data_IF_467360705388
#
_entry.id   IF_467360705388
#
_cell.length_a   1.000
_cell.length_b   1.000
_cell.length_c   1.000
_cell.angle_alpha   90.00
_cell.angle_beta   90.00
_cell.angle_gamma   90.00
#
_symmetry.space_group_name_H-M   'P 1'
#
loop_
_entity.id
_entity.type
_entity.pdbx_description
1 polymer ?
#
# COMPACT_ATOMS: atom_id res chain seq x y z
N UNK A 1 6.42 2.78 -15.34
CA UNK A 1 5.58 2.16 -16.34
C UNK A 1 4.71 1.08 -15.76
N UNK A 2 5.17 -0.17 -14.76
CA UNK A 2 4.78 -1.08 -14.22
C UNK A 2 3.58 -0.92 -13.26
N UNK A 3 4.25 0.38 -12.26
CA UNK A 3 3.37 0.22 -11.42
C UNK A 3 2.24 1.39 -11.16
N UNK A 4 2.40 2.22 -12.25
CA UNK A 4 1.14 3.04 -13.03
C UNK A 4 -0.10 2.47 -13.90
N UNK A 5 0.11 1.29 -14.43
CA UNK A 5 -0.26 0.78 -15.28
C UNK A 5 -1.17 -0.56 -14.31
N UNK A 6 -0.70 -0.76 -13.25
CA UNK A 6 -1.21 -1.33 -12.01
C UNK A 6 -2.23 -0.49 -11.24
N UNK A 7 -2.53 0.50 -11.96
CA UNK A 7 -3.30 1.69 -10.69
C UNK A 7 -2.69 2.28 -9.60
N UNK A 8 -1.15 2.15 -9.22
CA UNK A 8 -0.48 2.53 -8.24
C UNK A 8 -0.18 4.16 -8.45
N UNK A 9 -0.38 4.79 -7.49
CA UNK A 9 0.36 6.79 -8.06
C UNK A 9 1.39 6.39 -7.06
N UNK A 10 2.65 6.93 -7.76
CA UNK A 10 3.97 7.27 -7.94
C UNK A 10 4.03 8.94 -7.34
N UNK A 11 4.99 8.91 -5.95
CA UNK A 11 5.24 10.41 -5.52
C UNK A 11 6.34 10.17 -5.14
N UNK A 12 7.55 11.09 -5.78
CA UNK A 12 9.26 11.24 -5.68
C UNK A 12 8.98 12.42 -4.46
N UNK A 13 9.46 11.88 -3.50
CA UNK A 13 9.62 12.68 -2.22
C UNK A 13 11.13 12.80 -1.41
N UNK A 14 11.49 13.60 -1.76
CA UNK A 14 13.39 14.27 -2.15
C UNK A 14 13.56 15.09 -1.05
N UNK A 15 15.14 14.86 -0.57
CA UNK A 15 15.68 16.18 -0.31
C UNK A 15 16.32 16.96 -0.92
N UNK A 16 16.69 16.44 -2.45
CA UNK A 16 16.83 17.20 -3.16
C UNK A 16 16.34 18.22 -4.00
N UNK A 17 17.19 18.90 -4.86
CA UNK A 17 16.58 20.45 -5.42
C UNK A 17 15.34 20.08 -6.43
N UNK A 18 14.69 21.53 -6.29
CA UNK A 18 13.23 21.15 -7.50
C UNK A 18 13.68 20.59 -8.80
N UNK A 19 15.12 21.06 -9.19
CA UNK A 19 14.86 20.58 -10.57
C UNK A 19 15.81 19.35 -10.70
N UNK A 20 16.82 19.21 -9.90
CA UNK A 20 17.09 17.49 -9.34
C UNK A 20 15.57 16.82 -9.60
N UNK A 21 15.20 17.10 -8.71
CA UNK A 21 13.82 16.14 -8.46
C UNK A 21 12.28 16.18 -9.99
N UNK A 22 12.75 17.35 -10.44
CA UNK A 22 11.59 17.58 -11.92
C UNK A 22 12.71 16.49 -12.67
N UNK A 23 13.98 16.73 -13.05
CA UNK A 23 14.30 16.10 -13.68
C UNK A 23 14.26 14.60 -13.76
N UNK A 24 14.31 14.10 -12.92
CA UNK A 24 14.37 12.80 -12.42
C UNK A 24 12.92 11.77 -12.57
N UNK A 25 11.90 12.70 -12.19
CA UNK A 25 10.55 12.72 -12.31
C UNK A 25 10.08 12.16 -13.79
N UNK A 26 10.80 13.56 -14.84
CA UNK A 26 10.91 13.57 -16.10
C UNK A 26 11.54 12.21 -17.00
N UNK A 27 12.66 11.93 -16.22
CA UNK A 27 13.12 10.50 -17.20
C UNK A 27 12.62 8.92 -17.17
N UNK A 28 11.66 8.89 -15.75
CA UNK A 28 10.87 7.71 -15.14
C UNK A 28 9.75 8.37 -16.00
N UNK A 29 9.10 9.03 -16.23
CA UNK A 29 7.41 9.58 -16.89
C UNK A 29 7.05 9.69 -16.28
N UNK A 30 6.99 10.38 -14.64
CA UNK A 30 6.24 10.43 -13.71
C UNK A 30 5.65 12.30 -13.82
N UNK A 31 6.83 12.85 -14.64
CA UNK A 31 6.46 14.11 -15.06
C UNK A 31 6.26 14.32 -16.27
N UNK A 32 5.43 15.00 -16.53
CA UNK A 32 4.80 15.83 -18.01
C UNK A 32 4.77 17.02 -17.82
N UNK A 33 5.65 17.96 -18.86
CA UNK A 33 5.56 19.65 -18.64
C UNK A 33 4.24 19.85 -19.77
N UNK A 34 3.55 18.77 -20.36
CA UNK A 34 2.19 19.53 -21.06
C UNK A 34 1.15 19.48 -20.40
N UNK A 35 1.02 18.50 -18.95
CA UNK A 35 -0.30 18.20 -18.24
C UNK A 35 -0.03 18.39 -17.00
N UNK A 36 1.00 18.19 -16.71
CA UNK A 36 1.41 18.68 -14.67
C UNK A 36 2.14 20.16 -14.73
N UNK A 37 1.33 20.62 -13.83
CA UNK A 37 1.45 21.89 -13.53
C UNK A 37 2.13 22.22 -11.96
N UNK A 38 2.05 23.30 -11.55
CA UNK A 38 2.33 23.90 -10.32
C UNK A 38 1.64 23.25 -9.04
N UNK A 39 0.73 22.49 -8.89
CA UNK A 39 -0.07 22.24 -8.15
C UNK A 39 0.40 20.28 -8.16
N UNK A 40 1.07 20.18 -8.57
CA UNK A 40 1.65 18.50 -9.08
C UNK A 40 2.75 18.61 -8.34
N UNK A 41 3.73 19.77 -8.30
CA UNK A 41 5.32 19.61 -7.44
C UNK A 41 4.99 20.80 -6.06
N UNK A 42 6.11 20.65 -4.97
CA UNK A 42 6.07 20.96 -4.33
C UNK A 42 7.16 21.37 -3.58
N UNK A 43 7.96 22.07 -2.43
CA UNK A 43 8.71 21.86 -1.78
C UNK A 43 8.55 22.00 -0.39
N UNK A 44 9.08 21.35 0.29
CA UNK A 44 8.81 20.89 1.46
C UNK A 44 8.69 22.08 2.89
N UNK A 45 9.23 23.46 2.22
CA UNK A 45 9.10 24.29 3.13
C UNK A 45 7.67 24.34 2.69
N UNK A 46 7.37 24.99 1.31
CA UNK A 46 5.99 25.36 0.95
C UNK A 46 4.83 24.46 1.66
N UNK A 47 5.22 22.83 1.59
CA UNK A 47 4.51 21.94 2.05
C UNK A 47 4.11 21.97 3.63
N UNK A 48 4.79 22.93 4.59
CA UNK A 48 5.37 22.44 6.01
C UNK A 48 3.89 24.11 6.24
N UNK A 49 4.11 24.95 5.08
CA UNK A 49 2.77 26.23 5.42
C UNK A 49 2.12 25.94 4.97
N UNK A 50 1.12 25.11 4.48
CA UNK A 50 0.07 24.93 3.92
C UNK A 50 -0.59 24.35 5.32
N UNK A 51 -1.63 24.46 5.58
CA UNK A 51 -3.08 23.96 6.53
C UNK A 51 -3.30 22.66 5.83
N UNK A 52 -3.66 21.50 6.87
CA UNK A 52 -4.34 20.50 6.95
C UNK A 52 -5.08 20.52 5.79
N UNK A 53 -6.38 21.22 5.65
CA UNK A 53 -7.10 21.40 4.82
C UNK A 53 -6.57 22.04 3.08
N UNK A 54 -5.52 22.59 2.94
CA UNK A 54 -5.40 23.05 1.93
C UNK A 54 -4.37 21.72 1.42
N UNK A 55 -3.34 20.99 2.50
CA UNK A 55 -2.69 20.04 2.09
C UNK A 55 -3.47 18.75 1.71
N UNK A 56 -4.36 18.58 2.54
CA UNK A 56 -5.06 17.62 1.96
C UNK A 56 -6.16 17.63 0.59
N UNK A 57 -6.33 18.83 0.30
CA UNK A 57 -6.95 19.29 -1.10
C UNK A 57 -5.85 18.57 -2.34
N UNK A 58 -4.67 18.75 -2.08
CA UNK A 58 -3.63 19.03 -2.66
C UNK A 58 -3.19 17.42 -3.19
N UNK A 59 -2.98 16.70 -1.98
CA UNK A 59 -2.04 15.35 -1.57
C UNK A 59 -2.30 14.31 -2.73
N UNK A 60 -3.38 14.51 -3.03
CA UNK A 60 -3.59 13.25 -4.36
C UNK A 60 -3.21 13.61 -5.08
N UNK A 61 -3.29 15.10 -5.79
CA UNK A 61 -2.51 15.45 -7.15
C UNK A 61 -1.02 15.63 -7.32
N UNK A 62 -0.19 15.73 -5.97
CA UNK A 62 0.87 16.12 -5.93
C UNK A 62 1.59 14.82 -6.47
N UNK A 63 2.69 15.03 -7.50
CA UNK A 63 3.78 13.78 -7.75
C UNK A 63 5.00 14.10 -7.45
N UNK A 64 5.43 15.70 -7.01
CA UNK A 64 6.97 15.48 -6.60
C UNK A 64 7.30 16.83 -5.31
N UNK A 65 7.60 15.94 -4.15
CA UNK A 65 8.25 16.91 -3.28
C UNK A 65 9.33 16.92 -2.70
N UNK A 66 9.71 18.43 -3.28
CA UNK A 66 11.52 18.35 -2.92
C UNK A 66 11.85 18.70 -2.03
N UNK A 67 13.60 19.62 -1.80
CA UNK A 67 13.28 19.60 -0.13
C UNK A 67 12.97 19.14 0.83
N UNK A 68 12.60 18.09 0.97
CA UNK A 68 11.33 17.69 2.19
C UNK A 68 12.27 17.14 3.38
N UNK A 69 11.93 17.32 4.66
CA UNK A 69 12.32 16.97 5.97
C UNK A 69 11.52 15.75 6.20
N UNK A 70 12.26 14.78 6.90
CA UNK A 70 11.66 13.93 7.96
C UNK A 70 10.26 13.98 8.15
N UNK A 71 9.64 15.29 8.45
CA UNK A 71 8.55 15.19 8.97
C UNK A 71 7.68 15.70 8.00
N UNK A 72 8.30 16.51 6.78
CA UNK A 72 7.23 16.52 5.63
C UNK A 72 7.07 15.41 5.44
N UNK A 73 7.67 14.16 4.69
CA UNK A 73 7.51 12.93 4.61
C UNK A 73 6.01 11.87 4.99
N UNK A 74 6.59 12.19 6.97
CA UNK A 74 5.71 11.31 7.45
C UNK A 74 4.31 12.15 7.29
N UNK A 75 4.03 13.56 7.62
CA UNK A 75 2.72 14.42 7.36
C UNK A 75 2.34 14.09 6.00
N UNK A 76 2.59 13.89 4.79
CA UNK A 76 2.25 13.31 3.59
C UNK A 76 1.66 12.63 3.68
N UNK A 77 2.55 11.05 4.29
CA UNK A 77 1.88 9.77 4.46
C UNK A 77 0.09 9.67 4.73
N UNK A 78 0.60 10.75 6.24
CA UNK A 78 -1.04 11.21 7.22
C UNK A 78 -1.84 11.22 6.37
N UNK A 79 -1.62 12.21 5.49
CA UNK A 79 -2.56 12.90 4.79
C UNK A 79 -3.42 12.09 3.75
N UNK A 80 -2.42 11.16 3.00
CA UNK A 80 -2.62 9.62 2.10
C UNK A 80 -3.94 9.56 2.95
N UNK A 81 -3.27 8.85 3.67
CA UNK A 81 -4.07 7.91 4.70
C UNK A 81 -5.86 8.68 5.10
N UNK A 82 -5.69 9.53 5.59
CA UNK A 82 -6.51 9.95 5.68
C UNK A 82 -7.63 10.63 4.72
N UNK A 83 -7.06 10.70 3.21
CA UNK A 83 -7.76 10.45 2.41
C UNK A 83 -7.90 8.58 1.54
N UNK A 84 -7.75 8.05 2.29
CA UNK A 84 -8.37 6.72 2.25
C UNK A 84 -7.21 5.76 1.42
N UNK A 85 -6.19 6.02 0.68
CA UNK A 85 -5.10 5.48 0.31
C UNK A 85 -4.29 4.79 1.22
N UNK A 86 -4.11 3.51 0.57
CA UNK A 86 -3.04 2.68 1.12
C UNK A 86 -1.33 3.33 1.05
N UNK A 87 -0.70 3.30 1.35
CA UNK A 87 0.20 4.18 0.86
C UNK A 87 1.60 3.01 1.37
N UNK A 88 2.48 2.76 0.60
CA UNK A 88 3.64 1.93 0.49
C UNK A 88 5.12 3.14 0.68
N UNK A 89 6.13 3.28 1.62
CA UNK A 89 6.73 3.95 1.27
C UNK A 89 8.40 3.67 1.06
N UNK A 90 9.10 3.82 0.16
CA UNK A 90 10.35 3.52 0.26
C UNK A 90 11.67 4.51 0.73
N UNK A 91 12.27 3.67 1.84
CA UNK A 91 13.37 4.54 1.96
C UNK A 91 14.86 3.72 1.93
N UNK A 92 16.34 4.59 2.16
CA UNK A 92 17.06 3.97 2.72
C UNK A 92 17.85 4.65 3.69
N UNK A 93 17.66 6.20 4.08
CA UNK A 93 18.23 6.56 5.37
C UNK A 93 17.52 6.60 6.77
N UNK A 94 18.17 7.10 8.02
CA UNK A 94 18.13 7.13 8.75
C UNK A 94 16.38 8.49 8.84
N UNK A 95 16.44 9.44 7.91
CA UNK A 95 15.39 10.45 7.78
C UNK A 95 14.24 9.88 7.71
N UNK A 96 14.13 8.74 6.59
CA UNK A 96 12.90 7.68 6.28
C UNK A 96 12.07 7.14 6.88
N UNK A 97 12.79 6.96 8.04
CA UNK A 97 12.53 5.97 9.17
C UNK A 97 11.22 6.27 9.98
N UNK A 98 10.89 7.50 10.13
CA UNK A 98 9.65 7.91 10.06
C UNK A 98 8.22 7.66 9.66
N UNK A 99 8.39 8.12 8.11
CA UNK A 99 7.65 7.73 7.22
C UNK A 99 7.56 6.32 7.04
N UNK A 100 8.60 5.84 7.04
CA UNK A 100 8.58 3.75 6.58
C UNK A 100 7.73 3.50 8.03
N UNK A 101 7.72 4.05 9.37
CA UNK A 101 7.40 3.38 10.32
C UNK A 101 5.90 3.43 10.41
N UNK A 102 5.28 5.05 9.57
CA UNK A 102 3.62 5.31 9.57
C UNK A 102 3.12 4.65 8.13
N UNK A 103 3.62 4.10 7.20
CA UNK A 103 3.47 3.89 5.93
C UNK A 103 2.25 2.45 6.28
N UNK A 104 1.67 2.23 5.47
CA UNK A 104 0.96 0.89 5.76
C UNK A 104 1.45 -0.42 5.62
N UNK A 105 2.72 -0.25 4.84
CA UNK A 105 3.81 -1.40 3.66
C UNK A 105 5.22 0.20 3.62
N UNK A 106 6.34 -0.52 4.83
CA UNK A 106 7.59 0.11 4.68
C UNK A 106 8.50 -0.63 4.18
N UNK A 107 9.41 -0.27 3.02
CA UNK A 107 9.96 -0.85 2.48
C UNK A 107 11.40 -0.24 2.33
N UNK A 108 12.60 -0.59 2.85
CA UNK A 108 13.99 -0.66 3.26
C UNK A 108 14.70 -0.99 2.07
N UNK A 109 15.97 -0.13 1.50
CA UNK A 109 16.57 -1.16 0.65
C UNK A 109 17.49 -2.14 1.43
N UNK A 110 18.44 -2.74 0.63
CA UNK A 110 19.04 -4.04 1.62
C UNK A 110 20.29 -3.47 1.71
N UNK A 111 20.95 -1.98 0.98
CA UNK A 111 22.12 -1.08 1.40
C UNK A 111 22.03 -0.01 2.21
N UNK A 112 20.28 -0.18 2.91
CA UNK A 112 19.91 1.22 3.68
C UNK A 112 20.70 1.10 5.27
N UNK A 113 20.11 1.80 5.96
CA UNK A 113 20.77 1.74 7.27
C UNK A 113 20.05 1.19 8.04
N UNK A 114 20.67 0.41 9.46
CA UNK A 114 19.78 -0.27 10.20
C UNK A 114 18.80 0.05 10.69
N UNK A 115 18.32 1.51 10.86
CA UNK A 115 17.30 2.28 11.90
C UNK A 115 16.35 2.21 10.15
N UNK A 116 16.67 2.33 8.93
CA UNK A 116 15.14 2.25 7.87
C UNK A 116 15.16 0.67 7.91
N UNK A 117 16.01 -0.40 7.92
CA UNK A 117 15.56 -1.69 8.22
C UNK A 117 14.50 -1.93 9.11
N UNK A 118 14.68 -1.49 10.41
CA UNK A 118 14.04 -1.93 11.55
C UNK A 118 12.57 -0.46 11.21
N UNK A 119 12.69 0.35 10.98
CA UNK A 119 11.37 0.91 10.12
C UNK A 119 10.55 0.30 9.52
N UNK A 120 11.10 -0.72 8.74
CA UNK A 120 10.59 -1.23 7.74
C UNK A 120 9.69 -2.19 7.80
N UNK A 121 8.85 -3.10 6.64
CA UNK A 121 8.30 -4.57 7.56
C UNK A 121 8.53 -5.48 6.47
N UNK A 122 9.07 -4.78 5.15
CA UNK A 122 10.01 -5.48 4.06
C UNK A 122 11.38 -4.69 3.55
N UNK A 123 12.36 -5.69 3.45
CA UNK A 123 13.90 -5.38 2.63
C UNK A 123 14.13 -5.74 1.67
N UNK A 124 14.11 -4.75 0.86
CA UNK A 124 14.36 -4.94 -0.82
C UNK A 124 16.11 -5.74 -1.30
N UNK A 125 16.70 -6.57 -0.75
CA UNK A 125 17.98 -7.34 -0.85
C UNK A 125 18.52 -7.16 -2.14
N UNK A 126 18.10 -7.02 -2.91
CA UNK A 126 18.77 -6.56 -4.69
C UNK A 126 18.55 -4.86 -5.09
N UNK A 127 17.90 -4.13 -3.56
CA UNK A 127 18.32 -2.63 -3.99
C UNK A 127 17.39 -2.16 -5.80
N UNK A 128 16.50 -3.05 -6.10
CA UNK A 128 15.54 -2.69 -7.00
C UNK A 128 14.73 -2.35 -7.12
N UNK A 129 14.06 -1.38 -7.73
CA UNK A 129 12.28 -0.65 -8.11
C UNK A 129 11.53 -2.06 -8.26
N UNK A 130 12.04 -2.87 -9.38
CA UNK A 130 11.28 -3.95 -10.06
C UNK A 130 10.88 -4.91 -9.21
N UNK A 131 11.83 -5.21 -8.10
CA UNK A 131 11.16 -6.18 -6.78
C UNK A 131 9.75 -5.50 -6.58
N UNK A 132 9.95 -4.51 -6.31
CA UNK A 132 8.90 -3.98 -5.60
C UNK A 132 7.61 -4.54 -6.91
N UNK A 133 7.53 -4.04 -7.81
CA UNK A 133 6.75 -4.68 -9.16
C UNK A 133 5.78 -5.68 -8.91
N UNK A 134 7.02 -6.56 -8.97
CA UNK A 134 7.09 -7.81 -8.57
C UNK A 134 5.69 -8.19 -7.29
N UNK A 135 6.77 -7.98 -6.32
CA UNK A 135 5.98 -8.05 -4.93
C UNK A 135 4.38 -7.70 -4.81
N UNK A 136 4.21 -6.39 -5.18
CA UNK A 136 2.83 -6.11 -5.47
C UNK A 136 1.41 -7.48 -6.44
N UNK A 137 2.38 -7.32 -7.43
CA UNK A 137 1.84 -8.47 -8.10
C UNK A 137 1.70 -9.71 -7.15
N UNK A 138 2.69 -10.29 -6.76
CA UNK A 138 2.52 -11.61 -5.99
C UNK A 138 1.48 -11.32 -4.45
N UNK A 139 1.54 -10.23 -4.15
CA UNK A 139 0.73 -9.90 -3.06
C UNK A 139 -0.79 -9.62 -3.23
N UNK A 140 -0.88 -9.50 -4.86
CA UNK A 140 -2.29 -9.33 -5.15
C UNK A 140 -2.82 -10.63 -5.56
N UNK A 141 -2.14 -11.23 -5.99
CA UNK A 141 -2.57 -12.76 -6.38
C UNK A 141 -2.97 -13.65 -5.36
N UNK A 142 -1.77 -13.20 -3.80
CA UNK A 142 -2.18 -13.90 -2.58
C UNK A 142 -3.59 -13.50 -2.46
N UNK A 143 -3.83 -12.18 -1.76
CA UNK A 143 -4.89 -11.48 -1.77
C UNK A 143 -6.02 -12.35 -2.55
N UNK A 144 -6.17 -13.00 -3.61
CA UNK A 144 -7.08 -12.86 -4.24
C UNK A 144 -7.69 -14.60 -3.93
N UNK A 145 -6.20 -14.95 -3.51
CA UNK A 145 -6.18 -16.36 -3.58
C UNK A 145 -7.06 -16.71 -2.02
N UNK A 146 -6.49 -15.70 -1.06
CA UNK A 146 -7.22 -15.71 0.47
C UNK A 146 -8.66 -15.58 0.14
N UNK A 147 -8.53 -14.36 -0.42
CA UNK A 147 -10.66 -14.25 0.04
C UNK A 147 -10.92 -15.37 -1.03
N UNK A 148 -10.72 -15.86 -2.19
CA UNK A 148 -11.43 -17.03 -2.41
C UNK A 148 -11.86 -17.97 -1.88
N UNK A 149 -10.30 -18.46 -0.70
CA UNK A 149 -10.72 -19.44 0.00
C UNK A 149 -11.81 -19.23 1.10
N UNK A 150 -11.48 -17.77 1.56
CA UNK A 150 -12.53 -17.55 2.71
C UNK A 150 -14.33 -17.25 2.63
N UNK A 151 -14.07 -16.77 0.66
CA UNK A 151 -15.76 -17.28 0.75
C UNK A 151 -16.17 -18.71 0.15
N UNK A 152 -15.59 -19.76 -0.41
CA UNK A 152 -15.66 -21.13 -0.15
C UNK A 152 -15.80 -21.56 1.19
N UNK A 153 -15.21 -21.28 1.95
CA UNK A 153 -15.40 -22.21 3.22
C UNK A 153 -16.35 -21.29 4.18
N UNK A 154 -16.53 -20.31 3.96
CA UNK A 154 -17.85 -19.47 4.64
C UNK A 154 -18.78 -19.99 3.99
N UNK A 155 -19.20 -20.55 2.56
CA UNK A 155 -19.79 -21.01 2.03
C UNK A 155 -20.76 -22.33 2.39
N UNK A 156 -19.55 -23.17 2.11
CA UNK A 156 -20.12 -24.66 2.93
C UNK A 156 -20.16 -24.29 4.53
N UNK A 157 -20.08 -23.67 5.02
CA UNK A 157 -20.19 -23.56 6.46
C UNK A 157 -21.52 -22.98 6.48
N UNK A 158 -21.98 -21.92 5.82
CA UNK A 158 -23.54 -21.80 5.53
C UNK A 158 -24.54 -22.85 5.33
N UNK A 159 -23.85 -23.33 4.16
CA UNK A 159 -24.68 -24.56 3.64
C UNK A 159 -24.97 -25.71 4.99
N UNK A 160 -23.80 -26.29 4.92
CA UNK A 160 -24.11 -27.11 6.34
C UNK A 160 -25.26 -26.60 7.96
N UNK A 161 -24.78 -25.56 7.92
CA UNK A 161 -25.97 -25.06 8.86
C UNK A 161 -27.31 -24.94 8.01
N UNK A 162 -27.74 -24.44 7.40
CA UNK A 162 -28.89 -24.51 6.44
C UNK A 162 -29.42 -25.94 6.51
N UNK A 163 -28.40 -27.11 6.20
CA UNK A 163 -28.97 -28.41 5.70
C UNK A 163 -29.46 -28.85 7.14
N UNK A 164 -28.66 -28.55 8.31
CA UNK A 164 -29.08 -28.95 9.78
C UNK A 164 -30.17 -28.67 10.27
N UNK A 165 -30.44 -26.87 9.68
CA UNK A 165 -31.75 -26.48 10.17
C UNK A 165 -32.81 -27.00 9.85
N UNK A 166 -32.95 -26.98 8.07
CA UNK A 166 -33.89 -27.50 7.31
C UNK A 166 -34.38 -29.00 7.87
N UNK A 167 -33.17 -30.00 8.26
CA UNK A 167 -33.37 -31.27 8.41
C UNK A 167 -34.34 -31.06 9.76
N UNK A 168 -33.54 -30.46 10.85
CA UNK A 168 -34.46 -30.39 11.99
C UNK A 168 -36.29 -29.91 11.84
N UNK A 169 -36.32 -28.67 11.01
CA UNK A 169 -37.63 -28.46 11.02
C UNK A 169 -38.87 -28.88 10.19
N UNK A 170 -37.94 -30.22 9.09
CA UNK A 170 -38.72 -31.27 8.44
C UNK A 170 -38.68 -32.79 9.17
N UNK A 171 -38.14 -32.82 10.43
CA UNK A 171 -38.20 -34.03 11.33
C UNK A 171 -37.56 -35.09 10.94
N UNK A 172 -36.51 -34.89 10.04
CA UNK A 172 -35.53 -36.07 9.83
C UNK A 172 -34.49 -35.95 11.09
N UNK A 173 -34.04 -37.30 11.24
CA UNK A 173 -32.96 -37.65 11.73
C UNK A 173 -31.79 -37.09 11.43
N UNK A 174 -30.62 -36.94 11.85
CA UNK A 174 -29.82 -35.43 12.03
C UNK A 174 -29.29 -35.50 10.60
N UNK A 175 -29.27 -34.83 9.95
CA UNK A 175 -29.08 -34.60 8.10
C UNK A 175 -27.46 -34.60 8.15
N UNK A 176 -26.92 -34.19 9.04
CA UNK A 176 -25.40 -34.48 8.91
C UNK A 176 -24.72 -35.02 10.21
N UNK A 177 -23.93 -35.90 10.22
CA UNK A 177 -22.79 -36.01 11.84
C UNK A 177 -21.70 -35.27 11.91
N UNK A 178 -21.25 -35.30 12.91
CA UNK A 178 -20.33 -34.44 13.77
C UNK A 178 -18.82 -34.66 12.65
N UNK A 179 -18.73 -35.98 12.64
CA UNK A 179 -17.85 -36.48 11.44
C UNK A 179 -18.06 -35.66 10.55
N UNK A 180 -18.47 -35.45 9.34
CA UNK A 180 -18.93 -35.47 8.17
C UNK A 180 -18.92 -34.05 8.48
N UNK A 181 -19.53 -33.26 9.04
CA UNK A 181 -18.71 -31.70 9.14
C UNK A 181 -17.70 -31.24 9.70
N UNK A 182 -16.59 -32.19 10.15
CA UNK A 182 -15.19 -32.29 10.67
C UNK A 182 -14.52 -32.21 9.12
N UNK A 183 -15.32 -33.17 8.30
CA UNK A 183 -14.42 -33.52 7.06
C UNK A 183 -14.64 -32.33 5.72
N UNK A 184 -15.88 -32.08 5.84
CA UNK A 184 -15.96 -30.91 5.30
C UNK A 184 -15.68 -29.64 5.49
N UNK A 185 -15.10 -29.54 6.74
CA UNK A 185 -14.09 -28.03 7.43
C UNK A 185 -12.28 -28.70 6.57
N UNK A 186 -12.34 -29.97 6.87
CA UNK A 186 -10.67 -30.03 7.00
C UNK A 186 -10.20 -30.25 5.42
N UNK A 187 -11.11 -30.52 4.07
CA UNK A 187 -10.90 -30.05 2.89
C UNK A 187 -10.85 -29.27 2.49
#
# INVERSE_FOLDING_TARGET
AKCQSAGIGIKIVTGDTPGTATEIARQIGLWNPETDTERNRITGVAFAELSDEEALDRVMDLKIMSRARPTDKQRLVQLLQQKGAVVAVTGDGTNDAPALNHAQVGLSMGTGTSVAKEASDITLLDDSFNSIGTAVMWGRSLYKNIQRFIVFQLTINFVALLIVLLGSVIGTELPLTVTQMLWVNLI
#
